data_IF_055662603518
#
_entry.id   IF_055662603518
#
_cell.length_a   1.000
_cell.length_b   1.000
_cell.length_c   1.000
_cell.angle_alpha   90.00
_cell.angle_beta   90.00
_cell.angle_gamma   90.00
#
_symmetry.space_group_name_H-M   'P 1'
#
loop_
_entity.id
_entity.type
_entity.pdbx_description
1 polymer ?
#
# COMPACT_ATOMS: atom_id res chain seq x y z
N UNK A 1 -6.37 6.65 8.47
CA UNK A 1 -6.16 6.09 6.59
C UNK A 1 -6.38 7.31 5.63
N UNK A 2 -5.50 8.01 5.17
CA UNK A 2 -5.95 9.39 4.82
C UNK A 2 -5.51 8.78 2.63
N UNK A 3 -6.19 9.05 2.12
CA UNK A 3 -5.50 8.65 0.74
C UNK A 3 -5.20 10.27 -0.14
N UNK A 4 -4.04 10.40 -0.68
CA UNK A 4 -3.49 11.98 -0.97
C UNK A 4 -3.73 11.46 -2.46
N UNK A 5 -4.34 10.44 -3.12
CA UNK A 5 -4.12 9.82 -4.55
C UNK A 5 -5.60 9.07 -5.20
N UNK A 6 -6.50 9.92 -4.59
CA UNK A 6 -7.88 8.79 -4.93
C UNK A 6 -7.90 8.20 -6.52
N UNK A 7 -8.01 8.98 -7.24
CA UNK A 7 -8.37 8.67 -8.60
C UNK A 7 -7.48 7.31 -8.65
N UNK A 8 -6.11 7.40 -8.36
CA UNK A 8 -4.77 6.16 -8.42
C UNK A 8 -5.64 5.11 -7.30
N UNK A 9 -6.69 5.26 -6.44
CA UNK A 9 -6.53 4.04 -6.07
C UNK A 9 -7.76 3.89 -6.21
N UNK A 10 -9.23 4.49 -6.90
CA UNK A 10 -9.77 3.74 -7.08
C UNK A 10 -9.81 2.97 -8.52
N UNK A 11 -8.74 3.32 -9.21
CA UNK A 11 -8.55 2.66 -10.22
C UNK A 11 -8.19 1.66 -9.61
N UNK A 12 -7.30 1.69 -9.13
CA UNK A 12 -6.28 0.32 -8.18
C UNK A 12 -7.32 -0.55 -7.67
N UNK A 13 -8.39 -0.29 -7.11
CA UNK A 13 -9.59 -0.92 -6.37
C UNK A 13 -10.10 -1.39 -7.85
N UNK A 14 -10.45 -1.20 -8.91
CA UNK A 14 -11.07 -1.43 -9.85
C UNK A 14 -10.76 -2.47 -10.58
N UNK A 15 -8.96 -2.55 -10.48
CA UNK A 15 -8.22 -3.31 -11.09
C UNK A 15 -8.06 -4.61 -10.12
N UNK A 16 -7.68 -4.40 -9.06
CA UNK A 16 -7.76 -6.08 -8.05
C UNK A 16 -9.00 -6.65 -8.11
N UNK A 17 -10.16 -5.89 -8.71
CA UNK A 17 -11.52 -6.60 -8.48
C UNK A 17 -11.72 -6.62 -10.26
N UNK A 18 -11.15 -6.43 -10.93
CA UNK A 18 -11.17 -7.01 -11.92
C UNK A 18 -10.70 -8.58 -12.35
N UNK A 19 -9.52 -8.60 -11.60
CA UNK A 19 -8.79 -9.67 -11.80
C UNK A 19 -9.09 -10.72 -10.53
N UNK A 20 -9.69 -10.54 -9.98
CA UNK A 20 -10.24 -11.25 -8.75
C UNK A 20 -9.46 -11.71 -7.40
N UNK A 21 -8.57 -10.29 -7.47
CA UNK A 21 -7.44 -10.85 -6.41
C UNK A 21 -7.52 -9.22 -5.17
N UNK A 22 -7.91 -10.42 -3.88
CA UNK A 22 -8.23 -9.56 -2.28
C UNK A 22 -6.79 -9.42 -1.62
N UNK A 23 -5.31 -9.29 -2.27
CA UNK A 23 -4.22 -9.28 -1.08
C UNK A 23 -4.40 -7.36 -1.14
N UNK A 24 -4.63 -6.79 -2.06
CA UNK A 24 -4.82 -5.39 -1.77
C UNK A 24 -6.00 -5.06 -0.79
N UNK A 25 -6.97 -5.84 -0.68
CA UNK A 25 -7.83 -5.51 0.53
C UNK A 25 -7.39 -5.45 1.81
N UNK A 26 -6.51 -7.03 1.74
CA UNK A 26 -5.90 -7.61 3.11
C UNK A 26 -4.76 -6.40 3.34
N UNK A 27 -3.78 -6.52 2.39
CA UNK A 27 -2.99 -4.89 2.51
C UNK A 27 -3.52 -3.53 3.04
N UNK A 28 -4.96 -3.59 2.66
CA UNK A 28 -5.30 -2.19 3.36
C UNK A 28 -5.70 -1.98 4.42
N UNK A 29 -6.49 -2.91 4.90
CA UNK A 29 -6.97 -3.37 6.36
C UNK A 29 -5.80 -3.45 7.23
N UNK A 30 -4.13 -4.04 6.79
CA UNK A 30 -3.41 -4.16 8.23
C UNK A 30 -2.76 -2.62 7.79
N UNK A 31 -2.65 -2.41 7.15
CA UNK A 31 -2.25 -1.00 7.26
C UNK A 31 -3.41 -0.01 7.75
N UNK A 32 -4.29 0.07 8.06
CA UNK A 32 -5.61 0.59 9.01
C UNK A 32 -5.11 0.04 10.12
N UNK A 33 -4.89 -1.43 10.38
CA UNK A 33 -4.58 -1.71 12.09
C UNK A 33 -3.43 -1.00 12.43
N UNK A 34 -2.65 -1.48 11.60
CA UNK A 34 -1.25 -0.23 11.95
C UNK A 34 -1.56 0.98 12.68
N UNK A 35 -2.62 1.73 12.50
CA UNK A 35 -3.06 2.82 12.83
C UNK A 35 -3.88 2.69 14.26
N UNK A 36 -4.08 1.63 14.18
CA UNK A 36 -5.04 1.08 15.93
C UNK A 36 -3.67 0.84 16.84
N UNK A 37 -3.19 0.37 15.86
CA UNK A 37 -1.83 -0.71 16.84
C UNK A 37 -0.75 0.95 17.19
N UNK A 38 -1.19 1.66 16.52
CA UNK A 38 -0.31 3.13 17.29
C UNK A 38 -0.74 3.70 18.03
N UNK A 39 -1.83 3.59 18.80
CA UNK A 39 -2.62 3.95 19.87
C UNK A 39 -2.64 5.60 19.41
N UNK A 40 -3.16 5.56 18.27
CA UNK A 40 -4.02 6.82 17.84
C UNK A 40 -2.20 8.03 17.74
N UNK A 41 -1.13 7.54 17.74
CA UNK A 41 0.06 8.26 17.40
C UNK A 41 0.16 8.86 15.81
N UNK A 42 -0.61 7.78 15.16
CA UNK A 42 -0.26 8.14 13.38
C UNK A 42 -1.10 7.41 12.51
N UNK A 43 -1.44 8.59 11.71
CA UNK A 43 -2.16 8.35 10.54
C UNK A 43 -1.17 7.76 9.54
N UNK A 44 -1.40 6.49 8.71
CA UNK A 44 -1.04 6.06 7.38
C UNK A 44 -1.59 7.15 6.35
N UNK A 45 -0.75 7.98 5.58
CA UNK A 45 -0.80 8.45 4.44
C UNK A 45 -0.76 7.79 3.10
N UNK A 46 -1.51 6.86 2.12
CA UNK A 46 -1.48 6.48 0.98
C UNK A 46 -1.35 7.67 -0.25
N UNK A 47 0.09 7.23 -1.12
CA UNK A 47 0.25 8.08 -2.34
C UNK A 47 0.82 7.47 -3.40
N UNK A 48 0.75 7.76 -4.50
CA UNK A 48 1.26 7.24 -5.71
C UNK A 48 2.61 6.90 -5.70
N UNK A 49 2.60 5.30 -6.57
CA UNK A 49 3.89 5.01 -6.52
C UNK A 49 4.60 5.03 -8.03
N UNK A 50 5.75 5.07 -8.15
CA UNK A 50 6.21 4.77 -9.57
C UNK A 50 5.46 3.74 -10.35
N UNK A 51 5.71 2.46 -9.47
CA UNK A 51 5.10 1.40 -10.22
C UNK A 51 3.39 1.79 -10.42
N UNK A 52 3.09 1.02 -11.30
CA UNK A 52 1.32 0.63 -11.28
C UNK A 52 1.12 0.01 -10.76
N UNK A 53 -0.55 0.81 -10.14
CA UNK A 53 -1.27 -0.22 -9.15
C UNK A 53 -0.66 -0.57 -7.79
N UNK A 54 0.59 0.38 -7.52
CA UNK A 54 0.76 0.85 -6.26
C UNK A 54 1.22 2.04 -5.96
N UNK A 55 1.76 2.01 -4.37
CA UNK A 55 1.21 3.33 -3.48
C UNK A 55 2.64 3.10 -2.27
N UNK A 56 3.03 4.77 -2.36
CA UNK A 56 3.82 4.64 -1.12
C UNK A 56 3.12 5.18 0.16
N UNK A 57 3.30 4.78 1.03
CA UNK A 57 2.95 5.22 2.14
C UNK A 57 3.83 5.55 3.13
N UNK A 58 3.40 6.64 4.22
CA UNK A 58 4.08 6.97 5.59
C UNK A 58 2.97 7.09 6.78
N UNK A 59 3.53 6.69 7.66
CA UNK A 59 3.16 7.17 8.88
C UNK A 59 2.97 8.54 9.24
N UNK A 60 2.09 8.79 9.39
CA UNK A 60 2.30 10.68 10.08
C UNK A 60 1.49 11.16 10.82
N UNK A 61 1.84 11.75 12.52
CA UNK A 61 1.79 12.51 13.40
C UNK A 61 1.21 13.61 13.31
N UNK A 62 0.08 14.15 14.32
CA UNK A 62 -0.71 15.23 14.58
C UNK A 62 0.46 16.41 14.13
N UNK A 63 1.81 16.81 14.57
CA UNK A 63 2.78 17.89 14.46
C UNK A 63 3.13 17.62 13.01
N UNK A 64 2.45 16.47 12.17
CA UNK A 64 3.52 16.28 10.49
C UNK A 64 4.87 15.43 10.40
N UNK A 65 5.32 15.65 12.26
CA UNK A 65 6.54 14.17 11.95
C UNK A 65 6.44 12.75 11.03
N UNK A 66 6.71 12.30 10.81
CA UNK A 66 6.54 11.03 9.54
C UNK A 66 7.71 10.09 10.54
N UNK A 67 6.96 8.73 10.31
CA UNK A 67 7.68 7.65 11.09
C UNK A 67 7.90 6.47 9.91
N UNK A 68 7.66 5.21 10.06
CA UNK A 68 8.06 4.43 8.66
C UNK A 68 7.44 4.92 7.72
N UNK A 69 8.40 4.93 6.52
CA UNK A 69 7.65 4.81 5.50
C UNK A 69 8.69 3.71 4.32
N UNK A 70 7.20 3.39 3.27
CA UNK A 70 7.22 2.40 2.90
C UNK A 70 6.04 1.50 1.70
N UNK A 71 6.00 0.87 0.85
CA UNK A 71 5.57 0.33 -0.09
C UNK A 71 4.58 -0.56 0.28
N UNK A 72 3.18 0.39 -0.72
CA UNK A 72 2.19 -1.42 -0.88
C UNK A 72 2.33 -1.64 -2.51
N UNK A 73 3.32 -2.53 -2.36
CA UNK A 73 3.83 -2.71 -3.90
C UNK A 73 2.39 -3.76 -4.91
N UNK A 74 2.33 -3.84 -6.14
CA UNK A 74 1.48 -4.93 -7.01
C UNK A 74 2.84 -5.30 -7.69
N UNK A 75 2.79 -7.01 -7.50
CA UNK A 75 3.43 -7.84 -7.89
C UNK A 75 2.47 -8.55 -9.13
N UNK A 76 3.18 -7.21 -10.25
CA UNK A 76 2.22 -8.32 -11.40
C UNK A 76 3.06 -8.89 -12.10
N UNK A 77 2.45 -9.61 -13.62
CA UNK A 77 2.99 -10.16 -14.62
C UNK A 77 2.96 -9.54 -16.17
N UNK A 78 4.02 -9.01 -16.18
CA UNK A 78 5.07 -8.80 -15.68
C UNK A 78 5.21 -8.23 -14.11
N UNK A 79 6.10 -7.71 -13.39
CA UNK A 79 6.37 -7.54 -12.29
C UNK A 79 7.34 -5.96 -12.85
N UNK A 80 6.47 -4.88 -12.25
CA UNK A 80 7.47 -3.56 -12.55
C UNK A 80 7.18 -2.76 -10.85
N UNK A 81 7.17 -3.41 -10.30
CA UNK A 81 7.77 -2.65 -9.10
C UNK A 81 9.09 -2.61 -8.35
N UNK A 82 10.15 -3.77 -9.41
CA UNK A 82 11.50 -3.48 -9.04
C UNK A 82 12.01 -4.19 -7.57
N UNK A 83 11.03 -4.29 -7.03
CA UNK A 83 11.39 -5.15 -5.68
C UNK A 83 11.73 -6.80 -5.80
N UNK A 84 12.29 -6.85 -4.79
CA UNK A 84 12.71 -7.98 -4.51
C UNK A 84 11.96 -9.08 -3.41
N UNK A 85 11.47 -9.98 -3.68
CA UNK A 85 10.49 -11.00 -2.61
C UNK A 85 11.37 -11.72 -2.36
N UNK A 86 11.88 -11.82 -1.43
CA UNK A 86 12.65 -12.81 -0.70
C UNK A 86 11.49 -14.14 0.04
N UNK A 87 11.85 -15.02 -0.90
CA UNK A 87 10.67 -16.54 -0.47
C UNK A 87 10.33 -16.56 -1.34
N UNK A 88 10.31 -16.40 -2.69
CA UNK A 88 10.20 -16.84 -4.54
C UNK A 88 8.72 -15.74 -5.00
N UNK A 89 8.24 -16.23 -6.40
CA UNK A 89 7.80 -15.61 -6.74
C UNK A 89 6.52 -15.26 -6.13
N UNK A 90 5.77 -14.20 -6.02
CA UNK A 90 4.59 -14.10 -5.72
C UNK A 90 3.69 -12.84 -6.58
N UNK A 91 2.23 -12.85 -6.46
CA UNK A 91 1.66 -11.98 -7.55
C UNK A 91 0.33 -11.31 -6.48
N UNK A 92 0.24 -10.23 -6.69
CA UNK A 92 -0.55 -9.70 -5.80
C UNK A 92 0.35 -8.40 -4.96
N UNK A 93 -0.73 -7.72 -4.17
CA UNK A 93 0.05 -6.70 -3.55
C UNK A 93 0.23 -7.20 -2.28
N UNK A 94 1.94 -6.64 -1.64
CA UNK A 94 2.05 -6.99 -0.40
C UNK A 94 3.02 -5.18 -0.18
N UNK A 95 2.99 -5.60 1.88
CA UNK A 95 3.60 -4.10 2.19
C UNK A 95 5.48 -4.41 1.93
N UNK A 96 5.97 -3.57 1.91
CA UNK A 96 7.19 -3.54 1.95
C UNK A 96 7.50 -1.73 2.89
N UNK A 97 8.60 -2.03 3.75
CA UNK A 97 9.10 -1.72 4.43
C UNK A 97 10.39 -1.20 4.71
#
# INVERSE_FOLDING_TARGET
MKIKCQEHYENTVKYAKSIGDETLSKCIERLKQWEVNSNGRYEIELYTDFAPYSFGFAEVAKDGTRGVVGGLLYHGKPDRSFAVMIGGPFHGWSIHT
#
